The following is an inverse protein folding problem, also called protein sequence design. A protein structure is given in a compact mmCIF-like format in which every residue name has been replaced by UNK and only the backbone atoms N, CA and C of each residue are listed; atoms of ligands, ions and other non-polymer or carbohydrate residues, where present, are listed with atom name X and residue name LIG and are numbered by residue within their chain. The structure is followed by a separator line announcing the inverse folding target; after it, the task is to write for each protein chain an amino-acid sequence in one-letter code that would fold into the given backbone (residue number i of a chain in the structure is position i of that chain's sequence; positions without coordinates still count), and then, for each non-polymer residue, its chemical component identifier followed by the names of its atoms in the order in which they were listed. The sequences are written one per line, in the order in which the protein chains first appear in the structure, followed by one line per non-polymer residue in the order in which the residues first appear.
data_IF_616009969229
#
_entry.id   IF_616009969229
#
_cell.length_a   1.000
_cell.length_b   1.000
_cell.length_c   1.000
_cell.angle_alpha   90.00
_cell.angle_beta   90.00
_cell.angle_gamma   90.00
#
_symmetry.space_group_name_H-M   'P 1'
#
loop_
_entity.id
_entity.type
_entity.pdbx_description
1 polymer ?
#
# COMPACT_ATOMS: atom_id res chain seq x y z
N UNK A 1 -62.14 -45.76 28.36
CA UNK A 1 -62.16 -45.11 27.36
C UNK A 1 -61.23 -44.01 27.23
N UNK A 2 -60.09 -44.00 26.87
CA UNK A 2 -59.51 -42.79 26.28
C UNK A 2 -59.58 -41.15 26.78
N UNK A 3 -58.80 -40.79 27.29
CA UNK A 3 -58.35 -39.55 27.23
C UNK A 3 -58.24 -38.51 26.27
N UNK A 4 -58.22 -37.22 26.48
CA UNK A 4 -57.86 -36.11 25.25
C UNK A 4 -56.59 -34.91 25.92
N UNK A 5 -55.42 -35.31 25.47
CA UNK A 5 -54.31 -34.86 25.93
C UNK A 5 -54.49 -33.51 25.82
N UNK A 6 -54.09 -32.38 26.51
CA UNK A 6 -53.73 -30.87 26.41
C UNK A 6 -52.42 -30.61 25.39
N UNK A 7 -52.33 -29.70 24.44
CA UNK A 7 -51.56 -29.44 23.47
C UNK A 7 -50.93 -27.91 24.11
N UNK A 8 -49.98 -27.91 24.68
CA UNK A 8 -49.34 -26.49 25.22
C UNK A 8 -48.55 -26.52 24.02
N UNK A 9 -48.54 -25.82 23.13
CA UNK A 9 -47.57 -25.09 22.12
C UNK A 9 -46.97 -23.68 23.00
N UNK A 10 -45.35 -24.93 23.23
CA UNK A 10 -44.38 -23.62 24.11
C UNK A 10 -43.57 -22.94 22.07
N UNK A 11 -44.15 -21.51 22.47
CA UNK A 11 -43.65 -20.92 21.16
C UNK A 11 -41.83 -20.22 21.64
N UNK A 12 -40.65 -21.49 21.14
CA UNK A 12 -39.48 -21.30 21.46
C UNK A 12 -38.90 -19.52 20.38
N UNK A 13 -38.41 -18.62 21.09
CA UNK A 13 -38.15 -17.58 20.65
C UNK A 13 -36.60 -17.83 20.54
N UNK A 14 -36.29 -18.15 18.81
CA UNK A 14 -35.26 -18.09 18.35
C UNK A 14 -34.28 -16.83 18.78
N UNK A 15 -33.88 -16.47 19.66
CA UNK A 15 -32.76 -15.40 19.57
C UNK A 15 -31.43 -15.63 18.10
N UNK A 16 -31.89 -15.20 17.24
CA UNK A 16 -30.60 -15.14 16.30
C UNK A 16 -29.52 -13.54 16.99
N UNK A 17 -28.92 -13.41 17.68
CA UNK A 17 -28.57 -12.91 18.02
C UNK A 17 -27.29 -12.79 16.90
N UNK A 18 -27.38 -12.26 16.04
CA UNK A 18 -25.96 -11.45 15.20
C UNK A 18 -25.30 -10.72 15.62
N UNK A 19 -24.50 -11.35 16.00
CA UNK A 19 -23.04 -10.85 16.18
C UNK A 19 -22.62 -10.68 15.10
N UNK A 20 -23.08 -9.18 15.11
CA UNK A 20 -22.24 -8.02 13.62
C UNK A 20 -21.01 -8.24 14.20
N UNK A 21 -20.31 -8.87 13.61
CA UNK A 21 -19.07 -8.97 13.86
C UNK A 21 -18.52 -7.95 12.94
N UNK A 22 -18.32 -6.60 13.46
CA UNK A 22 -17.17 -5.76 12.72
C UNK A 22 -16.37 -6.00 12.69
N UNK A 23 -15.49 -6.29 11.41
CA UNK A 23 -14.68 -6.87 10.97
C UNK A 23 -13.42 -5.32 11.70
N UNK A 24 -12.55 -5.48 12.94
CA UNK A 24 -11.86 -4.64 13.33
C UNK A 24 -10.71 -3.93 12.30
N UNK A 25 -11.30 -2.76 12.30
CA UNK A 25 -10.59 -1.82 10.93
C UNK A 25 -9.27 -2.05 10.83
N UNK A 26 -8.42 -3.26 9.90
CA UNK A 26 -7.67 -3.41 9.85
C UNK A 26 -6.71 -2.12 8.94
N UNK A 27 -6.22 -1.36 10.01
CA UNK A 27 -5.69 0.44 9.73
C UNK A 27 -4.59 -0.12 9.39
N UNK A 28 -3.71 -1.50 8.84
CA UNK A 28 -2.57 -1.69 8.37
C UNK A 28 -2.80 -1.41 6.79
N UNK A 29 -1.40 -1.36 6.34
CA UNK A 29 -1.64 -1.39 4.75
C UNK A 29 -1.02 -2.79 4.04
N UNK A 30 -1.37 -4.07 4.86
CA UNK A 30 -1.11 -5.47 4.27
C UNK A 30 -2.48 -6.04 3.41
N UNK A 31 -2.65 -6.54 2.24
CA UNK A 31 -3.47 -6.48 1.75
C UNK A 31 -5.02 -6.87 1.36
N UNK A 32 -5.95 -6.48 1.77
CA UNK A 32 -7.42 -7.06 1.47
C UNK A 32 -7.48 -8.38 1.35
N UNK A 33 -8.02 -9.08 2.34
CA UNK A 33 -8.45 -10.39 2.18
C UNK A 33 -9.51 -11.06 0.99
N UNK A 34 -9.66 -9.70 -0.17
CA UNK A 34 -10.11 -10.49 -1.72
C UNK A 34 -9.33 -10.91 -2.52
N UNK A 35 -9.06 -12.27 -2.44
CA UNK A 35 -7.67 -13.13 -2.89
C UNK A 35 -9.17 -12.89 -4.34
N UNK A 36 -8.25 -12.00 -5.57
CA UNK A 36 -7.77 -12.36 -6.74
C UNK A 36 -7.71 -13.50 -7.09
N UNK A 37 -7.58 -14.53 -8.01
CA UNK A 37 -7.33 -15.60 -8.35
C UNK A 37 -5.84 -15.04 -9.05
N UNK A 38 -4.41 -15.37 -8.44
CA UNK A 38 -3.52 -14.83 -8.82
C UNK A 38 -3.70 -15.16 -10.62
N UNK A 39 -3.47 -14.70 -11.76
CA UNK A 39 -3.09 -15.28 -12.73
C UNK A 39 -1.59 -15.97 -12.71
N UNK A 40 -1.01 -17.13 -12.94
CA UNK A 40 -0.35 -17.62 -12.61
C UNK A 40 0.58 -16.95 -14.07
N UNK A 41 1.39 -16.00 -13.58
CA UNK A 41 2.39 -15.02 -14.41
C UNK A 41 3.87 -15.89 -15.00
N UNK A 42 3.95 -15.91 -15.26
CA UNK A 42 5.88 -16.43 -15.53
C UNK A 42 6.60 -15.90 -15.47
N UNK A 43 7.00 -16.11 -14.17
CA UNK A 43 8.42 -15.19 -13.55
C UNK A 43 9.26 -15.34 -14.42
N UNK A 44 10.08 -14.58 -14.60
CA UNK A 44 11.35 -14.14 -15.42
C UNK A 44 12.73 -14.72 -14.35
N UNK A 45 13.56 -15.56 -14.94
CA UNK A 45 14.13 -15.80 -14.03
C UNK A 45 15.48 -14.79 -13.19
N UNK A 46 15.71 -13.34 -13.96
CA UNK A 46 16.04 -12.30 -12.94
C UNK A 46 15.20 -11.44 -13.22
N UNK A 47 15.91 -10.54 -12.40
CA UNK A 47 15.26 -9.00 -12.58
C UNK A 47 15.79 -8.27 -13.51
N UNK A 48 17.20 -8.87 -14.28
CA UNK A 48 17.87 -8.26 -15.80
C UNK A 48 16.61 -8.76 -16.77
N UNK A 49 15.85 -9.98 -16.75
CA UNK A 49 15.48 -10.19 -17.89
C UNK A 49 13.83 -9.98 -17.68
N UNK A 50 13.53 -9.90 -16.56
CA UNK A 50 12.18 -9.06 -16.46
C UNK A 50 11.93 -7.61 -16.88
N UNK A 51 13.60 -6.69 -16.65
CA UNK A 51 13.68 -5.38 -17.00
C UNK A 51 13.56 -5.41 -18.97
N UNK A 52 13.96 -6.39 -19.36
CA UNK A 52 14.46 -6.60 -21.05
C UNK A 52 12.77 -7.01 -21.50
N UNK A 53 11.74 -7.39 -20.81
CA UNK A 53 10.80 -8.36 -20.99
C UNK A 53 9.39 -7.29 -21.00
N UNK A 54 9.81 -6.58 -19.98
CA UNK A 54 8.60 -5.32 -19.66
C UNK A 54 8.52 -4.45 -20.42
N UNK A 55 7.08 -3.67 -20.12
CA UNK A 55 6.93 -2.87 -21.19
C UNK A 55 6.47 -1.66 -20.25
N UNK A 56 5.66 -1.85 -19.54
CA UNK A 56 4.85 -0.92 -18.59
C UNK A 56 4.61 -0.97 -17.43
N UNK A 57 3.69 -0.22 -16.69
CA UNK A 57 2.51 0.01 -15.82
C UNK A 57 2.19 -1.50 -15.63
N UNK A 58 1.83 -2.07 -16.35
CA UNK A 58 0.87 -3.22 -16.89
C UNK A 58 1.60 -4.19 -16.13
N UNK A 59 2.65 -4.34 -16.94
CA UNK A 59 3.33 -5.97 -16.66
C UNK A 59 4.06 -6.12 -15.04
N UNK A 60 4.54 -4.65 -14.83
CA UNK A 60 5.26 -4.41 -13.30
C UNK A 60 3.68 -4.75 -12.07
N UNK A 61 2.72 -4.12 -12.37
CA UNK A 61 1.65 -4.43 -11.75
C UNK A 61 1.08 -5.55 -11.82
N UNK A 62 1.03 -6.35 -12.62
CA UNK A 62 0.81 -7.81 -12.64
C UNK A 62 1.76 -8.61 -12.33
N UNK A 63 2.86 -8.56 -12.16
CA UNK A 63 4.19 -9.07 -11.32
C UNK A 63 3.86 -8.52 -9.87
N UNK A 64 3.71 -7.82 -9.96
CA UNK A 64 3.28 -7.10 -8.02
C UNK A 64 1.87 -7.97 -7.77
N UNK A 65 1.00 -8.05 -8.89
CA UNK A 65 -0.24 -8.66 -8.15
C UNK A 65 0.05 -9.84 -7.85
N UNK A 66 0.68 -10.91 -8.89
CA UNK A 66 1.21 -12.40 -8.40
C UNK A 66 2.15 -12.35 -7.23
N UNK A 67 2.80 -11.86 -7.07
CA UNK A 67 4.35 -12.18 -6.23
C UNK A 67 4.82 -11.49 -4.54
N UNK A 68 3.91 -10.03 -4.63
CA UNK A 68 4.56 -9.43 -3.44
C UNK A 68 3.33 -10.12 -2.13
N UNK A 69 4.66 -10.15 -1.00
CA UNK A 69 3.95 -10.53 0.25
C UNK A 69 4.58 -9.30 1.16
N UNK A 70 3.42 -9.13 1.79
CA UNK A 70 3.46 -8.02 2.82
C UNK A 70 3.83 -8.74 4.18
N UNK A 71 4.76 -8.13 4.57
CA UNK A 71 5.56 -8.23 6.19
C UNK A 71 5.56 -7.35 7.49
N UNK A 72 4.41 -7.85 7.72
CA UNK A 72 3.92 -7.08 8.64
C UNK A 72 4.98 -7.07 10.18
N UNK A 73 5.67 -7.83 10.58
CA UNK A 73 7.05 -7.49 11.41
C UNK A 73 7.89 -6.43 11.04
N UNK A 74 8.14 -6.50 9.58
CA UNK A 74 9.18 -5.39 9.01
C UNK A 74 8.18 -3.84 9.08
N UNK A 75 7.04 -3.76 8.47
CA UNK A 75 5.84 -2.98 8.79
C UNK A 75 5.80 -2.06 10.19
N UNK A 76 5.90 -2.81 11.26
CA UNK A 76 6.45 -2.48 12.46
C UNK A 76 7.66 -2.18 13.13
N UNK A 77 8.51 -2.43 12.45
CA UNK A 77 9.74 -2.22 12.80
C UNK A 77 10.40 -1.21 11.72
N UNK A 78 9.15 -0.52 10.60
CA UNK A 78 9.69 0.30 10.00
C UNK A 78 8.62 1.91 10.74
N UNK A 79 7.78 1.69 11.74
CA UNK A 79 6.73 2.37 12.49
C UNK A 79 7.60 3.66 12.34
N UNK A 80 6.73 4.62 12.97
CA UNK A 80 6.94 5.75 13.54
C UNK A 80 7.36 5.83 14.59
N UNK A 81 7.26 4.97 15.35
CA UNK A 81 7.38 5.00 16.83
C UNK A 81 8.62 4.31 17.12
N UNK A 82 8.52 3.11 16.51
CA UNK A 82 10.18 2.07 16.51
C UNK A 82 11.00 2.94 15.67
N UNK A 83 11.18 3.83 14.76
CA UNK A 83 12.16 4.60 14.07
C UNK A 83 12.38 5.30 15.03
N UNK A 84 12.33 6.13 15.95
CA UNK A 84 12.57 6.71 16.88
C UNK A 84 13.53 6.66 17.65
N UNK A 85 14.02 5.02 18.03
CA UNK A 85 14.75 4.49 19.06
C UNK A 85 15.74 3.96 18.06
N UNK A 86 15.86 3.62 17.14
CA UNK A 86 16.57 2.55 16.28
C UNK A 86 17.23 3.06 15.03
N UNK A 87 18.73 2.23 14.73
CA UNK A 87 18.81 2.75 13.30
C UNK A 87 17.89 2.80 12.08
N UNK A 88 18.28 3.31 11.06
CA UNK A 88 17.55 3.44 10.13
C UNK A 88 17.41 2.46 9.71
N UNK A 89 16.76 1.29 9.02
CA UNK A 89 15.95 0.32 8.40
C UNK A 89 15.96 0.87 6.86
N UNK A 90 16.97 -0.14 6.03
CA UNK A 90 17.23 0.37 4.52
C UNK A 90 15.73 -0.02 4.01
N UNK A 91 15.18 0.76 2.82
CA UNK A 91 15.01 0.32 2.11
C UNK A 91 15.18 -0.80 0.54
N UNK A 92 14.31 -1.86 0.94
CA UNK A 92 15.12 -3.01 -0.52
C UNK A 92 15.50 -2.30 -1.43
N UNK A 93 16.25 -2.45 -1.98
CA UNK A 93 17.12 -2.57 -3.79
C UNK A 93 15.81 -3.19 -4.95
N UNK A 94 15.76 -2.56 -6.34
CA UNK A 94 14.59 -3.57 -6.47
C UNK A 94 15.12 -4.54 -6.91
N UNK A 95 16.24 -4.87 -7.12
CA UNK A 95 16.69 -6.41 -7.46
C UNK A 95 16.70 -7.18 -6.18
N UNK A 96 16.81 -6.94 -4.88
CA UNK A 96 16.89 -7.68 -4.20
C UNK A 96 15.28 -7.76 -3.48
N UNK A 97 13.83 -6.86 -3.99
CA UNK A 97 13.10 -7.42 -3.98
C UNK A 97 12.34 -8.29 -4.90
N UNK A 98 12.83 -7.53 -6.13
CA UNK A 98 12.50 -9.12 -7.22
C UNK A 98 12.49 -10.26 -6.71
N UNK A 99 13.89 -10.40 -6.30
CA UNK A 99 14.39 -11.86 -5.46
C UNK A 99 13.88 -12.27 -4.75
N UNK A 100 13.64 -11.37 -3.56
CA UNK A 100 12.59 -11.80 -2.79
C UNK A 100 11.63 -10.70 -2.61
N UNK A 101 9.80 -11.06 -3.15
CA UNK A 101 9.03 -10.08 -3.31
C UNK A 101 8.47 -9.84 -2.18
N UNK A 102 8.96 -9.89 -1.01
CA UNK A 102 8.73 -9.42 0.63
C UNK A 102 8.67 -8.29 1.14
N UNK A 103 8.01 -7.22 1.02
CA UNK A 103 8.17 -5.96 2.36
C UNK A 103 6.80 -5.21 2.56
N UNK A 104 7.26 -4.01 2.68
CA UNK A 104 6.45 -3.48 3.03
C UNK A 104 5.87 -2.19 1.80
N UNK A 105 5.18 -1.27 1.92
CA UNK A 105 4.70 -0.19 0.95
C UNK A 105 5.85 0.64 0.27
N UNK A 106 6.92 1.30 1.00
CA UNK A 106 7.47 2.38 0.78
C UNK A 106 8.53 1.07 -0.12
N UNK A 107 8.85 -0.08 0.20
CA UNK A 107 9.95 -1.20 -0.72
C UNK A 107 9.20 -1.44 -1.78
N UNK A 108 7.64 -1.50 -1.82
CA UNK A 108 6.79 -1.61 -3.26
C UNK A 108 7.01 -0.54 -3.70
N UNK A 109 6.52 0.66 -3.36
CA UNK A 109 6.63 1.69 -4.06
C UNK A 109 7.86 2.08 -4.70
N UNK A 110 9.02 1.90 -4.27
CA UNK A 110 10.37 2.09 -4.57
C UNK A 110 10.84 1.11 -5.55
N UNK A 111 10.12 -0.32 -6.09
CA UNK A 111 10.51 -1.21 -6.72
C UNK A 111 9.75 -0.89 -7.69
N UNK A 112 8.41 -0.31 -7.53
CA UNK A 112 7.43 0.07 -9.37
C UNK A 112 8.45 1.46 -9.57
N UNK A 113 8.01 2.59 -9.04
CA UNK A 113 9.16 3.88 -9.47
C UNK A 113 10.51 3.31 -10.00
N UNK A 114 11.33 2.71 -9.32
CA UNK A 114 12.46 2.72 -9.85
C UNK A 114 12.76 1.86 -11.17
N UNK A 115 11.47 0.56 -11.29
CA UNK A 115 11.49 0.02 -12.34
C UNK A 115 10.82 0.39 -13.40
N UNK A 116 9.95 1.52 -13.06
CA UNK A 116 8.93 1.84 -14.27
C UNK A 116 9.96 2.84 -14.82
N UNK A 117 10.59 3.54 -14.40
CA UNK A 117 11.73 4.85 -15.01
C UNK A 117 12.55 4.19 -15.44
N UNK A 118 12.42 2.58 -15.64
CA UNK A 118 13.69 1.49 -16.60
C UNK A 118 13.16 1.08 -17.64
N UNK A 119 12.00 0.66 -17.50
CA UNK A 119 10.77 0.53 -18.59
C UNK A 119 9.90 0.86 -19.31
N UNK A 120 9.79 2.18 -18.50
CA UNK A 120 8.61 3.28 -19.45
C UNK A 120 9.19 4.49 -18.86
N UNK A 121 10.48 4.82 -19.12
CA UNK A 121 10.96 5.93 -19.18
C UNK A 121 10.60 7.42 -19.77
N UNK A 122 9.30 7.16 -20.42
CA UNK A 122 8.97 8.13 -21.32
C UNK A 122 7.30 8.75 -20.27
N UNK A 123 7.46 7.80 -18.82
CA UNK A 123 6.28 8.23 -17.91
C UNK A 123 6.95 8.70 -16.73
N UNK A 124 6.15 9.95 -16.28
CA UNK A 124 6.63 10.80 -15.28
C UNK A 124 6.22 10.10 -13.81
N UNK A 125 7.25 9.14 -13.68
CA UNK A 125 6.99 8.66 -12.21
C UNK A 125 7.29 9.12 -11.26
N UNK A 126 6.12 9.00 -10.13
CA UNK A 126 6.61 9.50 -8.85
C UNK A 126 6.51 8.82 -7.80
N UNK A 127 7.11 8.76 -6.90
CA UNK A 127 6.63 8.84 -5.47
C UNK A 127 5.47 9.62 -4.96
N UNK A 128 4.49 8.60 -4.46
CA UNK A 128 3.48 9.66 -3.29
C UNK A 128 3.53 8.98 -1.73
N UNK A 129 3.60 9.91 -1.09
CA UNK A 129 3.76 9.82 0.24
C UNK A 129 2.78 10.45 0.80
N UNK A 130 1.25 9.65 1.68
CA UNK A 130 0.11 9.79 2.05
C UNK A 130 -0.10 9.89 3.72
N UNK A 131 -0.08 10.67 4.70
CA UNK A 131 0.12 10.38 5.72
C UNK A 131 -1.75 10.19 6.32
N UNK A 132 -1.71 9.56 6.97
CA UNK A 132 -3.36 9.11 7.60
C UNK A 132 -3.33 9.33 9.36
N UNK A 133 -4.77 9.75 9.82
CA UNK A 133 -4.80 9.73 11.19
C UNK A 133 -3.70 8.73 11.45
N UNK A 134 -3.14 9.08 12.56
CA UNK A 134 -2.61 8.05 12.82
C UNK A 134 -3.33 6.64 14.04
N UNK A 135 -2.63 5.40 13.21
CA UNK A 135 -3.50 4.15 14.59
C UNK A 135 -2.85 3.42 14.62
N UNK A 136 -2.84 2.99 16.10
CA UNK A 136 -2.16 1.58 16.34
C UNK A 136 -2.18 0.64 15.50
N UNK A 137 -0.86 -0.18 15.25
CA UNK A 137 -0.77 -1.49 14.94
C UNK A 137 -0.06 -2.18 15.64
N UNK A 138 -0.58 -3.45 16.20
CA UNK A 138 0.83 -4.06 17.24
C UNK A 138 1.34 -3.28 18.40
N UNK A 139 1.18 -2.30 19.05
CA UNK A 139 1.37 -1.22 19.31
C UNK A 139 2.41 -0.04 18.91
N UNK A 140 2.26 -0.01 18.11
CA UNK A 140 2.98 0.84 17.51
C UNK A 140 2.51 1.69 16.49
N UNK A 141 2.87 3.20 16.41
CA UNK A 141 2.27 3.94 15.25
C UNK A 141 2.49 3.82 13.84
N UNK A 142 1.40 3.79 13.11
CA UNK A 142 1.94 3.95 11.95
C UNK A 142 0.98 4.62 10.82
N UNK A 143 1.32 5.65 9.93
CA UNK A 143 1.11 6.51 9.62
C UNK A 143 0.73 6.91 8.10
N UNK A 144 2.44 6.55 7.69
CA UNK A 144 2.87 7.02 6.29
C UNK A 144 2.38 5.17 5.33
N UNK A 145 1.88 6.11 4.21
CA UNK A 145 1.75 5.11 3.52
C UNK A 145 2.37 5.14 1.83
N UNK A 146 2.93 4.32 1.28
CA UNK A 146 3.75 4.99 0.16
C UNK A 146 2.86 3.92 -1.19
N UNK A 147 2.62 4.93 -2.21
CA UNK A 147 2.50 4.01 -3.63
C UNK A 147 3.20 4.73 -4.36
N UNK A 148 3.15 4.48 -5.66
CA UNK A 148 3.68 4.90 -7.10
C UNK A 148 2.35 5.90 -7.93
N UNK A 149 2.88 6.25 -8.46
CA UNK A 149 2.08 7.41 -9.28
C UNK A 149 2.64 7.79 -10.69
N UNK A 150 1.89 7.58 -11.84
CA UNK A 150 2.12 8.63 -13.05
C UNK A 150 1.02 8.79 -13.54
N UNK A 151 1.37 9.96 -15.03
CA UNK A 151 0.72 10.35 -15.59
C UNK A 151 0.61 9.88 -17.02
N UNK A 152 -0.33 10.15 -17.64
CA UNK A 152 -0.74 9.35 -19.13
C UNK A 152 -1.75 10.71 -19.39
N UNK A 153 -2.30 10.56 -20.87
CA UNK A 153 -2.86 11.21 -21.90
C UNK A 153 -4.79 11.20 -20.47
N UNK A 154 -5.30 10.47 -20.08
CA UNK A 154 -6.40 9.81 -19.24
C UNK A 154 -6.19 10.77 -18.12
N UNK A 155 -5.18 10.94 -17.20
CA UNK A 155 -4.90 11.54 -15.65
C UNK A 155 -4.28 10.78 -15.34
N UNK A 156 -4.06 10.88 -13.80
CA UNK A 156 -3.35 10.12 -12.94
C UNK A 156 -3.70 8.96 -12.70
N UNK A 157 -2.58 7.94 -12.79
CA UNK A 157 -2.95 6.68 -12.00
C UNK A 157 -1.64 6.23 -10.91
N UNK A 158 -2.45 5.63 -10.10
CA UNK A 158 -1.77 4.72 -8.89
C UNK A 158 -1.41 3.58 -8.58
N UNK A 159 -0.65 3.08 -8.51
CA UNK A 159 -0.14 1.66 -8.67
C UNK A 159 0.65 1.48 -7.20
N UNK A 160 1.14 0.20 -7.50
CA UNK A 160 2.39 -0.40 -6.27
C UNK A 160 1.58 0.01 -4.79
N UNK A 161 0.26 0.02 -4.77
CA UNK A 161 -0.86 0.31 -3.35
C UNK A 161 -0.61 -1.81 -3.00
N UNK A 162 0.28 -1.70 -1.42
CA UNK A 162 0.50 -2.63 -0.98
C UNK A 162 -1.03 -2.85 -0.27
N UNK A 163 -1.55 -2.38 -0.45
CA UNK A 163 -2.94 -2.38 0.29
C UNK A 163 -4.26 -3.08 -0.93
N UNK A 164 -3.82 -3.05 -2.21
CA UNK A 164 -4.53 -3.67 -3.32
C UNK A 164 -3.34 -4.29 -4.60
N UNK A 165 -2.45 -5.47 -3.78
CA UNK A 165 -1.57 -5.11 -5.00
C UNK A 165 -2.14 -5.76 -6.47
N UNK A 166 -1.69 -5.71 -7.61
CA UNK A 166 -1.84 -5.78 -8.75
C UNK A 166 -2.94 -4.77 -9.09
N UNK A 167 -3.56 -3.66 -8.43
CA UNK A 167 -4.41 -3.01 -8.85
C UNK A 167 -3.67 -1.47 -9.66
N UNK A 168 -3.98 -1.21 -11.05
CA UNK A 168 -3.85 0.14 -10.99
C UNK A 168 -5.37 0.85 -10.89
N UNK A 169 -5.28 2.15 -9.91
CA UNK A 169 -6.34 2.69 -9.57
C UNK A 169 -6.13 4.20 -10.50
N UNK A 170 -7.66 4.53 -11.10
CA UNK A 170 -7.77 5.80 -11.98
C UNK A 170 -8.34 5.15 -13.29
N UNK A 171 -8.25 6.34 -14.15
CA UNK A 171 -7.50 7.91 -14.18
C UNK A 171 -8.29 8.81 -12.85
N UNK A 172 -7.30 9.35 -12.40
CA UNK A 172 -8.16 10.82 -12.26
C UNK A 172 -7.32 11.90 -12.29
N UNK A 173 -8.29 12.99 -11.96
CA UNK A 173 -7.95 14.72 -12.74
C UNK A 173 -7.10 15.16 -12.09
N UNK A 174 -6.95 14.49 -10.49
CA UNK A 174 -6.07 15.49 -9.03
C UNK A 174 -5.99 14.29 -8.64
N UNK A 175 -4.96 14.40 -7.57
CA UNK A 175 -4.31 13.55 -6.22
C UNK A 175 -5.01 13.98 -4.99
N UNK A 176 -6.26 14.90 -5.36
CA UNK A 176 -7.36 15.37 -4.10
C UNK A 176 -8.47 14.17 -4.52
N UNK A 177 -8.72 13.96 -5.84
CA UNK A 177 -9.74 13.15 -5.54
C UNK A 177 -9.65 11.54 -5.72
N UNK A 178 -7.98 11.06 -6.17
CA UNK A 178 -7.66 9.73 -5.70
C UNK A 178 -7.59 9.53 -3.83
N UNK A 179 -7.03 11.10 -3.58
CA UNK A 179 -6.97 10.76 -1.98
C UNK A 179 -8.29 11.26 -1.15
N UNK A 180 -9.68 11.61 -1.71
CA UNK A 180 -10.90 11.16 -1.35
C UNK A 180 -11.57 10.04 -1.03
N UNK A 181 -11.11 9.50 -2.60
CA UNK A 181 -11.56 7.77 -3.17
C UNK A 181 -10.76 6.96 -1.72
N UNK A 182 -9.73 7.19 -1.61
CA UNK A 182 -8.69 6.37 -0.91
C UNK A 182 -9.02 6.11 0.64
N UNK A 183 -9.11 7.26 1.00
CA UNK A 183 -9.46 8.01 2.51
C UNK A 183 -10.76 7.14 3.10
N UNK A 184 -11.68 6.99 2.07
CA UNK A 184 -13.22 6.07 2.05
C UNK A 184 -12.59 4.77 2.23
N UNK A 185 -11.76 3.94 1.03
CA UNK A 185 -11.46 3.05 0.93
C UNK A 185 -10.56 2.35 2.23
N UNK A 186 -9.68 3.11 2.80
CA UNK A 186 -8.74 3.04 4.11
C UNK A 186 -10.05 2.70 5.03
N UNK A 187 -11.58 3.58 5.05
CA UNK A 187 -12.30 3.85 6.34
C UNK A 187 -11.12 4.74 7.22
N UNK A 188 -10.41 5.54 6.62
CA UNK A 188 -9.45 6.14 7.60
C UNK A 188 -9.09 7.45 6.82
N UNK A 189 -9.18 8.63 7.21
CA UNK A 189 -8.85 9.87 7.07
C UNK A 189 -7.50 10.04 6.56
N UNK A 190 -6.51 11.00 5.18
CA UNK A 190 -5.75 11.14 4.98
C UNK A 190 -5.71 12.86 5.31
N UNK A 191 -4.99 12.88 5.99
CA UNK A 191 -4.04 13.94 6.46
C UNK A 191 -3.39 14.96 5.72
N UNK A 192 -2.39 14.51 5.15
CA UNK A 192 -1.78 15.24 3.86
C UNK A 192 -1.59 14.33 3.01
N UNK A 193 -0.97 14.52 2.10
CA UNK A 193 -0.16 13.76 0.91
C UNK A 193 0.30 14.51 0.06
N UNK A 194 2.05 13.96 -0.85
CA UNK A 194 2.69 14.54 -1.51
C UNK A 194 3.36 13.99 -2.20
N UNK A 195 3.65 14.22 -3.24
CA UNK A 195 4.89 13.84 -4.47
C UNK A 195 5.79 13.82 -4.14
N UNK A 196 7.14 13.16 -4.35
CA UNK A 196 8.63 13.22 -4.13
C UNK A 196 8.79 12.06 -5.35
N UNK A 197 10.17 12.92 -5.97
CA UNK A 197 11.51 12.63 -6.61
C UNK A 197 12.08 10.80 -6.01
N UNK A 198 12.26 10.82 -4.87
CA UNK A 198 12.88 10.25 -4.29
C UNK A 198 11.96 9.63 -2.50
N UNK A 199 11.59 8.39 -2.44
CA UNK A 199 11.16 8.16 -1.07
C UNK A 199 12.67 8.72 0.37
N UNK A 200 13.34 8.96 -0.02
CA UNK A 200 14.46 9.45 1.43
C UNK A 200 14.24 10.41 1.18
N UNK A 201 14.28 10.91 2.46
CA UNK A 201 13.97 12.73 2.93
C UNK A 201 15.51 13.28 2.43
N UNK A 202 16.07 13.90 1.40
CA UNK A 202 16.89 15.00 1.18
C UNK A 202 17.55 15.68 2.87
N UNK A 203 18.24 15.17 3.48
CA UNK A 203 19.09 15.81 4.43
C UNK A 203 19.24 17.07 3.72
N UNK A 204 18.98 18.48 4.19
CA UNK A 204 19.23 19.78 3.99
C UNK A 204 20.84 19.48 4.56
N UNK A 205 22.06 19.51 3.46
CA UNK A 205 22.91 19.41 3.57
C UNK A 205 23.10 20.95 4.24
N UNK A 206 23.83 20.98 5.30
CA UNK A 206 24.71 22.39 6.21
C UNK A 206 25.01 23.53 5.27
N UNK A 207 25.79 22.96 3.61
CA UNK A 207 25.77 23.96 2.93
C UNK A 207 24.91 24.25 2.49
N UNK A 208 23.66 24.19 2.83
CA UNK A 208 22.18 24.97 1.89
C UNK A 208 21.80 26.14 3.33
N UNK A 209 22.05 26.35 4.75
CA UNK A 209 21.82 27.33 5.33
C UNK A 209 22.66 28.29 5.30
N UNK A 210 24.28 28.24 4.83
CA UNK A 210 25.14 29.05 4.39
C UNK A 210 25.13 30.09 3.39
N UNK A 211 24.21 29.45 2.14
CA UNK A 211 24.29 30.48 1.34
C UNK A 211 23.04 31.31 1.70
N UNK A 212 22.56 31.12 2.82
CA UNK A 212 20.90 31.98 2.91
C UNK A 212 21.38 32.76 3.75
N UNK A 213 22.37 32.98 4.78
CA UNK A 213 22.98 33.69 5.32
C UNK A 213 24.14 34.64 5.13
N UNK A 214 24.98 34.20 3.65
CA UNK A 214 25.53 35.22 3.09
C UNK A 214 24.76 36.46 2.33
N UNK A 215 23.56 36.24 1.87
CA UNK A 215 22.88 36.81 1.60
C UNK A 215 21.76 37.76 1.96
N UNK A 216 21.95 37.69 3.39
CA UNK A 216 21.13 38.78 4.27
C UNK A 216 22.06 39.60 4.71
#
# INVERSE_FOLDING_TARGET
MRGAALLIGAILLSGCGSLASNPGADFSDAPESRARPALAIPRHASYAEALAAWRGPEDVNAWIGAEFQYDMDRAVALSETARAGQPATPIIEPAAFYARPEGVCVDLARFAVETLRRVAPELRVRYLMIEFEPASVRGQVLRRHWVAVYENADGIRVVADSKRPGIIAGPYQTLQQFAEEYARLRGRQIVHYRELDSYQRKMKSAASRQVRERLE
#
